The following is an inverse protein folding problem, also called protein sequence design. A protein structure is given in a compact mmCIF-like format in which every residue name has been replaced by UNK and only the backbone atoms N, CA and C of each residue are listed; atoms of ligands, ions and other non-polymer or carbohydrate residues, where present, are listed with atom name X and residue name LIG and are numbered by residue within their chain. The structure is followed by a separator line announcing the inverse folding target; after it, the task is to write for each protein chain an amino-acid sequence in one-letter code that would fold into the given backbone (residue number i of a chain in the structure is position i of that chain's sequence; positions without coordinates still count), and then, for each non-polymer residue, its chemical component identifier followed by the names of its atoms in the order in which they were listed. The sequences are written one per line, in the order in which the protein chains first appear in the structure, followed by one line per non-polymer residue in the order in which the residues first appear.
data_IF_727549029256
#
_entry.id   IF_727549029256
#
_cell.length_a   1.000
_cell.length_b   1.000
_cell.length_c   1.000
_cell.angle_alpha   90.00
_cell.angle_beta   90.00
_cell.angle_gamma   90.00
#
_symmetry.space_group_name_H-M   'P 1'
#
loop_
_entity.id
_entity.type
_entity.pdbx_description
1 polymer ?
#
# COMPACT_ATOMS: atom_id res chain seq x y z
N UNK A 1 -3.89 -40.28 30.80
CA UNK A 1 -2.20 -40.08 30.82
C UNK A 1 -1.84 -39.42 29.51
N UNK A 2 -2.34 -40.18 28.34
CA UNK A 2 -2.09 -40.10 26.69
C UNK A 2 -2.26 -38.78 26.38
N UNK A 3 -3.27 -38.14 26.13
CA UNK A 3 -3.84 -37.44 25.67
C UNK A 3 -3.03 -35.76 26.01
N UNK A 4 -3.35 -35.55 27.13
CA UNK A 4 -2.09 -34.40 27.94
C UNK A 4 -0.46 -34.35 27.54
N UNK A 5 -0.04 -35.71 27.44
CA UNK A 5 1.05 -35.20 26.74
C UNK A 5 1.22 -34.97 25.31
N UNK A 6 0.47 -35.60 24.49
CA UNK A 6 0.44 -35.51 22.79
C UNK A 6 -0.02 -34.15 22.43
N UNK A 7 -0.82 -33.35 23.63
CA UNK A 7 -1.23 -32.06 23.45
C UNK A 7 -0.22 -31.02 23.79
N UNK A 8 0.38 -31.70 24.73
CA UNK A 8 1.78 -31.00 25.34
C UNK A 8 2.58 -30.53 24.33
N UNK A 9 3.16 -32.13 23.72
CA UNK A 9 4.58 -32.31 22.66
C UNK A 9 3.73 -31.24 21.25
N UNK A 10 2.36 -31.83 20.84
CA UNK A 10 1.78 -30.93 19.30
C UNK A 10 2.31 -29.48 19.25
N UNK A 11 1.74 -28.80 20.69
CA UNK A 11 1.53 -27.29 21.01
C UNK A 11 3.08 -26.75 20.99
N UNK A 12 4.38 -28.00 21.79
CA UNK A 12 5.72 -27.49 21.43
C UNK A 12 6.33 -27.47 20.16
N UNK A 13 5.58 -28.91 19.45
CA UNK A 13 6.31 -28.38 17.77
C UNK A 13 5.75 -27.67 17.05
N UNK A 14 4.25 -26.91 17.17
CA UNK A 14 3.69 -26.32 16.67
C UNK A 14 4.31 -24.53 16.55
N UNK A 15 4.89 -24.45 18.11
CA UNK A 15 5.95 -23.20 18.13
C UNK A 15 6.87 -22.99 17.90
N UNK A 16 7.78 -24.46 17.20
CA UNK A 16 8.83 -24.49 16.84
C UNK A 16 8.89 -24.28 15.43
N UNK A 17 7.79 -23.79 14.80
CA UNK A 17 6.91 -23.67 13.42
C UNK A 17 6.36 -22.40 13.21
N UNK A 18 6.97 -21.29 14.32
CA UNK A 18 6.01 -20.26 14.67
C UNK A 18 4.30 -20.37 14.52
N UNK A 19 4.16 -21.82 14.78
CA UNK A 19 2.23 -21.71 14.84
C UNK A 19 1.98 -21.82 16.48
N UNK A 20 1.17 -20.51 16.99
CA UNK A 20 1.24 -20.22 18.46
C UNK A 20 -0.24 -21.01 18.74
N UNK A 21 -0.86 -22.20 19.47
CA UNK A 21 -1.62 -22.92 19.73
C UNK A 21 -1.99 -21.88 21.39
N UNK A 22 -3.49 -21.31 21.38
CA UNK A 22 -3.69 -20.66 22.31
C UNK A 22 -4.41 -21.94 23.63
N UNK A 23 -5.09 -22.83 22.90
CA UNK A 23 -5.87 -23.73 24.02
C UNK A 23 -5.45 -25.29 23.03
N UNK A 24 -5.53 -26.12 24.02
CA UNK A 24 -5.63 -27.82 23.49
C UNK A 24 -6.42 -28.09 22.43
N UNK A 25 -7.97 -27.08 22.82
CA UNK A 25 -9.45 -27.69 22.15
C UNK A 25 -9.11 -27.55 20.62
N UNK A 26 -8.69 -26.17 20.16
CA UNK A 26 -8.03 -26.05 18.86
C UNK A 26 -7.80 -26.67 18.60
N UNK A 27 -6.27 -27.85 18.17
CA UNK A 27 -6.05 -28.84 17.90
C UNK A 27 -7.04 -30.07 17.62
N UNK A 28 -7.91 -30.23 18.15
CA UNK A 28 -9.36 -30.90 18.12
C UNK A 28 -10.30 -30.85 17.24
N UNK A 29 -10.28 -29.25 17.28
CA UNK A 29 -11.59 -28.59 16.86
C UNK A 29 -11.02 -28.82 15.06
N UNK A 30 -9.12 -27.82 14.55
CA UNK A 30 -8.78 -27.87 13.44
C UNK A 30 -8.84 -29.13 12.97
N UNK A 31 -8.73 -29.96 13.35
CA UNK A 31 -9.06 -31.54 12.50
C UNK A 31 -10.34 -31.88 11.61
N UNK A 32 -11.05 -31.37 12.30
CA UNK A 32 -12.39 -31.69 11.54
C UNK A 32 -12.79 -30.10 10.86
N UNK A 33 -11.84 -29.13 10.29
CA UNK A 33 -12.19 -28.09 9.71
C UNK A 33 -11.98 -28.60 8.41
N UNK A 34 -12.96 -27.98 7.58
CA UNK A 34 -12.82 -28.48 5.55
C UNK A 34 -13.05 -27.26 4.98
N UNK A 35 -13.22 -26.25 5.71
CA UNK A 35 -13.28 -24.75 5.23
C UNK A 35 -12.66 -23.55 5.63
N UNK A 36 -11.40 -23.48 5.07
CA UNK A 36 -11.11 -22.19 5.56
C UNK A 36 -11.53 -20.67 4.63
N UNK A 37 -12.19 -20.26 5.26
CA UNK A 37 -12.37 -18.38 5.13
C UNK A 37 -11.19 -17.64 6.05
N UNK A 38 -10.27 -16.99 4.34
CA UNK A 38 -9.17 -16.41 4.91
C UNK A 38 -9.44 -14.79 5.08
N UNK A 39 -9.03 -14.10 5.90
CA UNK A 39 -8.90 -12.18 5.46
C UNK A 39 -7.66 -12.18 4.77
N UNK A 40 -7.97 -10.93 3.72
CA UNK A 40 -6.96 -10.57 2.69
C UNK A 40 -5.81 -10.08 3.36
N UNK A 41 -6.46 -8.49 3.85
CA UNK A 41 -5.33 -7.44 4.10
C UNK A 41 -4.74 -8.23 5.08
N UNK A 42 -3.77 -8.17 4.97
CA UNK A 42 -2.14 -8.44 6.34
C UNK A 42 -2.40 -9.95 6.44
N UNK A 43 -3.09 -10.78 5.90
CA UNK A 43 -3.23 -12.06 6.43
C UNK A 43 -2.67 -13.02 4.80
N UNK A 44 -3.12 -12.75 3.67
CA UNK A 44 -2.70 -12.86 2.39
C UNK A 44 -1.75 -11.89 1.85
N UNK A 45 -1.84 -10.51 2.14
CA UNK A 45 -1.10 -9.13 1.24
C UNK A 45 -0.21 -8.85 2.78
N UNK A 46 0.94 -8.38 2.21
CA UNK A 46 2.02 -7.77 3.09
C UNK A 46 1.43 -6.51 4.14
N UNK A 47 0.28 -6.56 3.96
CA UNK A 47 -0.18 -5.22 4.37
C UNK A 47 0.08 -3.68 4.15
N UNK A 48 1.15 -3.81 3.52
CA UNK A 48 2.18 -2.81 2.67
C UNK A 48 1.86 -2.18 0.98
N UNK A 49 1.10 -1.16 0.90
CA UNK A 49 1.09 -0.66 -0.35
C UNK A 49 2.16 -0.55 -1.13
N UNK A 50 2.46 -0.83 -2.97
CA UNK A 50 3.19 -0.60 -3.83
C UNK A 50 2.57 -0.21 -5.00
N UNK A 51 3.93 0.77 -5.47
CA UNK A 51 3.34 1.11 -7.07
C UNK A 51 3.15 -0.21 -7.91
N UNK A 52 2.64 0.09 -8.88
CA UNK A 52 2.07 -1.58 -9.47
C UNK A 52 2.34 -0.92 -10.76
N UNK A 53 2.00 0.20 -10.99
CA UNK A 53 2.11 0.60 -12.31
C UNK A 53 2.14 2.36 -12.38
N UNK A 54 2.30 2.39 -13.44
CA UNK A 54 2.32 4.23 -14.08
C UNK A 54 2.30 4.04 -15.37
N UNK A 55 1.42 5.29 -15.80
CA UNK A 55 0.78 5.11 -16.82
C UNK A 55 0.79 7.10 -17.13
N UNK A 56 1.73 6.96 -18.24
CA UNK A 56 1.95 8.91 -18.45
C UNK A 56 1.37 9.10 -19.64
N UNK A 57 0.46 10.32 -19.49
CA UNK A 57 0.15 11.07 -20.82
C UNK A 57 0.79 11.48 -22.18
N UNK A 58 0.65 11.33 -23.22
CA UNK A 58 1.59 12.11 -24.35
C UNK A 58 2.36 13.06 -23.87
N UNK A 59 3.63 12.92 -23.90
CA UNK A 59 4.31 14.39 -23.56
C UNK A 59 5.13 14.29 -22.62
N UNK A 60 4.87 13.29 -21.28
CA UNK A 60 5.46 12.72 -20.39
C UNK A 60 6.48 11.46 -20.17
N UNK A 61 7.32 11.20 -19.76
CA UNK A 61 7.19 10.15 -19.76
C UNK A 61 7.54 9.56 -18.01
N UNK A 62 7.07 8.04 -18.12
CA UNK A 62 6.69 7.70 -16.52
C UNK A 62 7.74 8.36 -15.53
N UNK A 63 8.63 7.95 -15.91
CA UNK A 63 9.63 8.80 -15.02
C UNK A 63 9.61 9.79 -14.40
N UNK A 64 9.54 10.70 -15.52
CA UNK A 64 9.15 12.27 -15.17
C UNK A 64 7.61 12.38 -14.38
N UNK A 65 6.81 11.61 -14.76
CA UNK A 65 5.76 11.53 -14.02
C UNK A 65 5.86 11.15 -12.51
N UNK A 66 6.34 10.01 -12.29
CA UNK A 66 6.93 9.95 -11.33
C UNK A 66 7.88 10.78 -10.05
N UNK A 67 8.64 11.51 -10.95
CA UNK A 67 9.54 11.81 -9.92
C UNK A 67 8.69 13.22 -8.98
N UNK A 68 7.76 14.14 -10.52
CA UNK A 68 7.15 14.80 -10.27
C UNK A 68 6.03 14.36 -9.27
N UNK A 69 5.41 13.42 -9.30
CA UNK A 69 4.57 12.95 -8.22
C UNK A 69 4.78 12.63 -6.94
N UNK A 70 6.24 12.05 -6.73
CA UNK A 70 7.06 11.72 -5.63
C UNK A 70 7.70 13.12 -5.02
N UNK A 71 7.75 13.50 -5.82
CA UNK A 71 8.50 15.08 -4.73
C UNK A 71 7.24 15.59 -4.29
N UNK A 72 6.14 15.57 -4.68
CA UNK A 72 4.69 16.32 -3.73
C UNK A 72 4.32 15.25 -2.38
N UNK A 73 4.43 14.05 -2.91
CA UNK A 73 4.06 12.70 -2.25
C UNK A 73 4.84 12.74 -0.85
N UNK A 74 6.73 12.81 -0.92
CA UNK A 74 7.14 13.13 0.32
C UNK A 74 6.58 14.24 1.52
N UNK A 75 5.89 15.17 1.00
CA UNK A 75 5.46 15.64 2.42
C UNK A 75 4.08 15.45 3.07
N UNK A 76 3.67 14.21 2.45
CA UNK A 76 2.42 13.37 2.67
C UNK A 76 2.35 12.03 3.87
N UNK A 77 1.57 11.94 4.96
CA UNK A 77 2.07 10.51 5.79
C UNK A 77 1.32 9.30 4.86
N UNK A 78 0.69 9.77 4.11
CA UNK A 78 -0.26 8.87 3.57
C UNK A 78 0.50 7.29 2.94
N UNK A 79 -0.20 5.80 3.70
CA UNK A 79 0.54 5.20 3.26
C UNK A 79 0.71 4.76 1.44
N UNK A 80 -0.13 5.31 0.83
CA UNK A 80 -0.22 5.47 -0.60
C UNK A 80 0.72 6.57 -1.05
N UNK A 81 0.90 7.33 -0.32
CA UNK A 81 1.98 8.46 -0.84
C UNK A 81 3.43 8.16 -0.69
N UNK A 82 3.53 7.23 0.80
CA UNK A 82 4.72 6.70 0.90
C UNK A 82 5.32 5.60 -0.16
N UNK A 83 3.96 4.37 -0.61
CA UNK A 83 4.24 3.66 -1.95
C UNK A 83 5.14 4.26 -3.38
N UNK A 84 4.29 5.49 -3.67
CA UNK A 84 5.02 6.15 -4.58
C UNK A 84 6.37 7.10 -4.50
N UNK A 85 6.40 7.45 -3.42
CA UNK A 85 7.99 7.63 -2.77
C UNK A 85 8.86 6.22 -2.46
N UNK A 86 8.49 6.00 -2.44
CA UNK A 86 9.53 3.97 -2.12
C UNK A 86 9.85 4.04 -3.42
N UNK A 87 8.96 3.91 -4.53
CA UNK A 87 9.19 3.62 -5.83
C UNK A 87 9.81 4.63 -6.69
N UNK A 88 9.93 5.71 -6.47
CA UNK A 88 10.62 7.04 -7.36
C UNK A 88 12.13 6.58 -6.66
N UNK A 89 12.29 5.98 -5.72
CA UNK A 89 13.48 5.86 -4.76
C UNK A 89 14.04 4.54 -5.43
N UNK A 90 13.21 3.43 -5.26
CA UNK A 90 13.65 2.48 -6.21
C UNK A 90 14.42 2.14 -7.15
N UNK A 91 13.99 3.71 -8.13
CA UNK A 91 14.22 3.73 -9.64
C UNK A 91 15.41 4.68 -9.91
N UNK A 92 16.15 5.09 -8.37
CA UNK A 92 17.13 6.05 -8.69
C UNK A 92 16.89 7.75 -8.92
N UNK A 93 15.32 8.19 -8.61
CA UNK A 93 14.76 9.25 -9.32
C UNK A 93 15.13 10.42 -8.15
N UNK A 94 15.94 11.40 -8.60
CA UNK A 94 16.31 12.85 -7.67
C UNK A 94 14.85 13.66 -7.69
N UNK A 95 14.34 13.53 -6.18
CA UNK A 95 12.92 14.02 -6.30
C UNK A 95 13.14 15.91 -5.85
N UNK A 96 12.66 16.42 -6.31
CA UNK A 96 12.30 17.80 -6.77
C UNK A 96 12.30 18.36 -5.78
N UNK A 97 12.39 19.84 -5.37
CA UNK A 97 12.17 20.42 -4.40
C UNK A 97 10.34 20.84 -4.28
N UNK A 98 9.58 21.47 -3.23
CA UNK A 98 8.51 21.38 -3.57
C UNK A 98 7.93 22.89 -2.98
N UNK A 99 7.58 23.05 -2.87
CA UNK A 99 7.03 24.59 -2.46
C UNK A 99 5.41 24.68 -2.42
N UNK A 100 4.40 25.70 -1.55
CA UNK A 100 3.25 25.54 -1.05
C UNK A 100 2.18 24.15 -1.24
N UNK A 101 3.50 23.34 -0.40
CA UNK A 101 2.58 21.70 -0.31
C UNK A 101 1.14 22.53 0.56
N UNK A 102 0.23 21.52 0.30
CA UNK A 102 -1.31 21.15 0.86
C UNK A 102 -1.65 20.14 0.82
N UNK A 103 -2.30 19.79 1.57
CA UNK A 103 -3.21 18.54 1.33
C UNK A 103 -4.53 18.67 2.27
N UNK A 104 -5.49 18.37 1.30
CA UNK A 104 -6.98 17.55 1.49
C UNK A 104 -6.92 16.19 2.15
N UNK A 105 -7.65 15.90 3.22
CA UNK A 105 -7.46 14.98 3.78
C UNK A 105 -8.84 14.41 3.21
N UNK A 106 -8.60 12.90 2.75
CA UNK A 106 -9.58 11.64 2.06
C UNK A 106 -9.12 12.25 0.45
N UNK A 107 -8.67 13.14 -0.02
CA UNK A 107 -8.54 13.38 -1.40
C UNK A 107 -7.65 13.42 -1.90
N UNK A 108 -6.34 13.70 -1.44
CA UNK A 108 -5.18 14.32 -2.74
C UNK A 108 -4.39 14.92 -1.98
N UNK A 109 -3.35 15.68 -2.33
CA UNK A 109 -2.22 16.37 -2.25
C UNK A 109 -1.99 17.85 -3.50
N UNK A 110 -1.35 18.42 -2.94
CA UNK A 110 -1.04 19.84 -3.74
C UNK A 110 0.30 20.30 -3.71
N UNK A 111 1.01 20.73 -4.53
CA UNK A 111 2.60 21.65 -4.43
C UNK A 111 2.72 21.82 -5.17
N UNK A 112 3.80 22.45 -5.75
CA UNK A 112 4.30 23.29 -6.72
C UNK A 112 6.13 22.86 -7.22
N UNK A 113 6.35 22.37 -7.71
CA UNK A 113 7.45 21.86 -8.31
C UNK A 113 8.00 22.47 -9.65
N UNK A 114 8.96 23.27 -9.64
CA UNK A 114 9.63 23.79 -10.59
C UNK A 114 8.34 24.98 -11.17
N UNK A 115 8.21 25.42 -10.42
CA UNK A 115 7.32 26.33 -10.70
C UNK A 115 5.90 25.49 -11.15
N UNK A 116 5.49 24.80 -11.60
CA UNK A 116 4.29 24.43 -11.75
C UNK A 116 3.73 23.34 -10.21
N UNK A 117 2.11 24.03 -10.60
CA UNK A 117 1.24 23.65 -9.99
C UNK A 117 1.23 21.82 -10.25
N UNK A 118 0.96 21.24 -8.99
CA UNK A 118 0.99 20.02 -8.84
C UNK A 118 -0.24 19.32 -8.05
N UNK A 119 -1.26 18.46 -8.85
CA UNK A 119 -2.10 17.81 -7.85
C UNK A 119 -2.04 16.50 -7.96
N UNK A 120 -1.93 15.44 -7.13
CA UNK A 120 -2.10 13.90 -6.86
C UNK A 120 -3.03 13.64 -6.18
N UNK A 121 -3.96 12.81 -6.09
CA UNK A 121 -5.10 12.23 -5.63
C UNK A 121 -6.21 11.93 -6.14
N UNK A 122 -7.57 11.52 -5.49
CA UNK A 122 -8.12 10.80 -6.32
C UNK A 122 -8.82 11.48 -8.05
N UNK A 123 -9.66 10.61 -8.55
CA UNK A 123 -10.63 11.15 -9.52
C UNK A 123 -11.28 12.63 -9.25
N UNK A 124 -12.16 11.79 -8.02
CA UNK A 124 -13.13 13.38 -7.80
C UNK A 124 -12.36 14.28 -7.07
N UNK A 125 -11.36 14.37 -6.56
CA UNK A 125 -10.29 15.56 -6.33
C UNK A 125 -10.20 16.11 -7.48
N UNK A 126 -9.40 15.69 -8.34
CA UNK A 126 -9.15 16.22 -9.67
C UNK A 126 -10.26 17.19 -10.31
N UNK A 127 -10.98 16.10 -10.26
CA UNK A 127 -12.45 17.12 -10.96
C UNK A 127 -12.81 18.71 -10.34
N UNK A 128 -12.95 18.09 -9.17
CA UNK A 128 -13.02 19.55 -8.12
C UNK A 128 -12.26 20.70 -8.49
N UNK A 129 -11.10 20.34 -8.88
CA UNK A 129 -9.99 21.50 -8.69
C UNK A 129 -10.14 21.48 -10.60
N UNK A 130 -11.33 21.35 -11.39
CA UNK A 130 -11.35 21.83 -12.67
C UNK A 130 -10.45 21.43 -13.66
N UNK A 131 -9.97 19.66 -13.32
CA UNK A 131 -8.92 18.76 -14.03
C UNK A 131 -10.01 18.21 -15.04
N UNK A 132 -10.13 18.03 -16.32
CA UNK A 132 -10.25 16.69 -17.27
C UNK A 132 -9.45 15.73 -17.19
N UNK A 133 -9.84 14.88 -16.81
CA UNK A 133 -9.55 13.66 -16.95
C UNK A 133 -10.02 12.69 -18.42
N UNK A 134 -8.81 12.69 -19.40
CA UNK A 134 -9.39 12.18 -20.60
C UNK A 134 -9.85 10.65 -20.50
N UNK A 135 -10.73 9.81 -21.46
CA UNK A 135 -10.46 8.37 -21.37
C UNK A 135 -10.05 7.57 -21.81
N UNK A 136 -8.66 8.24 -22.27
CA UNK A 136 -7.07 7.30 -22.76
C UNK A 136 -6.50 6.98 -21.48
N UNK A 137 -6.79 7.84 -20.47
CA UNK A 137 -5.97 7.62 -18.89
C UNK A 137 -7.40 7.03 -17.73
N UNK A 138 -8.63 6.64 -18.20
CA UNK A 138 -9.65 6.30 -17.37
C UNK A 138 -9.60 4.58 -17.05
N UNK A 139 -8.72 4.11 -17.08
CA UNK A 139 -8.56 2.84 -16.61
C UNK A 139 -8.69 1.88 -15.78
#
# INVERSE_FOLDING_TARGET
LATPMSIMVGVGRGAKQGILIKNAEVLETLEKVDTLVVDKTGTLTEGQPRLTECVSAAGYSEADLLQIAASVEQHSEHPLSQAVVVAAKERDLKLAEVSDFDSVTGAGVTGTVNGKRVLVGSAAFLQEQSISISDELSS
#
